data_IF_689675972801
#
_entry.id   IF_689675972801
#
_cell.length_a   1.000
_cell.length_b   1.000
_cell.length_c   1.000
_cell.angle_alpha   90.00
_cell.angle_beta   90.00
_cell.angle_gamma   90.00
#
_symmetry.space_group_name_H-M   'P 1'
#
loop_
_entity.id
_entity.type
_entity.pdbx_description
1 polymer ?
#
# COMPACT_ATOMS: atom_id res chain seq x y z
N UNK A 1 -17.33 -29.31 -1.80
CA UNK A 1 -18.21 -28.99 -1.18
C UNK A 1 -18.03 -27.56 -1.42
N UNK A 2 -19.58 -27.44 -2.02
CA UNK A 2 -19.57 -25.77 -2.12
C UNK A 2 -19.17 -24.67 -2.06
N UNK A 3 -18.23 -24.02 -3.18
CA UNK A 3 -17.78 -22.79 -3.03
C UNK A 3 -19.12 -22.52 -3.73
N UNK A 4 -20.17 -21.71 -3.17
CA UNK A 4 -21.47 -20.35 -3.53
C UNK A 4 -20.40 -19.70 -4.36
N UNK A 5 -20.25 -19.63 -5.95
CA UNK A 5 -19.95 -18.88 -6.39
C UNK A 5 -20.39 -17.40 -6.20
N UNK A 6 -20.22 -16.32 -5.58
CA UNK A 6 -20.89 -15.08 -4.88
C UNK A 6 -20.59 -14.36 -6.20
N UNK A 7 -21.42 -13.87 -6.56
CA UNK A 7 -22.14 -13.19 -7.84
C UNK A 7 -20.74 -11.38 -7.13
N UNK A 8 -19.82 -11.16 -8.35
CA UNK A 8 -18.63 -10.48 -8.32
C UNK A 8 -19.08 -9.31 -9.40
N UNK A 9 -18.82 -8.49 -8.99
CA UNK A 9 -19.09 -7.31 -10.22
C UNK A 9 -18.45 -7.46 -11.03
N UNK A 10 -18.67 -6.91 -12.19
CA UNK A 10 -18.08 -7.58 -13.76
C UNK A 10 -16.98 -6.56 -13.86
N UNK A 11 -16.83 -5.33 -13.76
CA UNK A 11 -15.59 -4.64 -13.72
C UNK A 11 -14.36 -5.14 -12.73
N UNK A 12 -14.70 -5.81 -11.66
CA UNK A 12 -13.87 -6.61 -10.67
C UNK A 12 -13.58 -7.67 -11.40
N UNK A 13 -14.09 -8.43 -11.68
CA UNK A 13 -13.56 -9.65 -12.77
C UNK A 13 -12.68 -9.37 -13.84
N UNK A 14 -13.07 -8.61 -14.67
CA UNK A 14 -12.14 -7.98 -15.72
C UNK A 14 -11.10 -7.56 -15.36
N UNK A 15 -10.12 -6.85 -13.83
CA UNK A 15 -9.33 -6.78 -13.83
C UNK A 15 -9.12 -7.71 -13.32
N UNK A 16 -9.83 -8.91 -12.28
CA UNK A 16 -8.75 -9.78 -11.77
C UNK A 16 -8.18 -10.84 -13.15
N UNK A 17 -9.03 -10.77 -14.46
CA UNK A 17 -8.38 -11.71 -14.95
C UNK A 17 -7.69 -10.58 -15.87
N UNK A 18 -6.76 -9.52 -15.51
CA UNK A 18 -5.42 -9.09 -16.35
C UNK A 18 -6.16 -7.99 -17.02
N UNK A 19 -7.26 -8.10 -17.63
CA UNK A 19 -7.87 -7.16 -18.99
C UNK A 19 -7.34 -5.83 -18.59
N UNK A 20 -7.80 -5.16 -17.52
CA UNK A 20 -7.74 -3.62 -17.02
C UNK A 20 -8.02 -3.28 -15.99
N UNK A 21 -7.53 -1.91 -15.95
CA UNK A 21 -7.48 -1.08 -14.17
C UNK A 21 -9.76 -1.36 -14.01
N UNK A 22 -10.01 -1.52 -13.03
CA UNK A 22 -11.58 -1.52 -12.66
C UNK A 22 -11.79 -0.12 -13.20
N UNK A 23 -11.88 0.75 -13.19
CA UNK A 23 -11.81 1.98 -13.98
C UNK A 23 -11.82 2.26 -15.47
N UNK A 24 -11.15 1.74 -15.98
CA UNK A 24 -10.96 1.57 -17.68
C UNK A 24 -12.20 0.37 -18.06
N UNK A 25 -12.21 -0.90 -16.87
CA UNK A 25 -13.55 -1.72 -17.48
C UNK A 25 -14.58 -1.28 -17.42
N UNK A 26 -15.16 -0.41 -16.19
CA UNK A 26 -16.16 0.80 -16.06
C UNK A 26 -16.28 1.28 -17.68
N UNK A 27 -15.51 2.05 -18.30
CA UNK A 27 -15.52 2.65 -19.27
C UNK A 27 -15.92 1.71 -20.57
N UNK A 28 -14.88 0.35 -20.25
CA UNK A 28 -15.43 -0.44 -21.54
C UNK A 28 -16.63 -1.08 -21.57
N UNK A 29 -17.24 -1.05 -20.62
CA UNK A 29 -18.77 -1.71 -20.24
C UNK A 29 -19.76 -0.33 -20.77
N UNK A 30 -19.37 1.06 -20.60
CA UNK A 30 -20.04 2.20 -20.80
C UNK A 30 -20.48 2.52 -22.67
N UNK A 31 -18.97 1.72 -22.97
CA UNK A 31 -18.61 1.77 -24.36
C UNK A 31 -19.44 0.82 -25.50
N UNK A 32 -19.70 -0.23 -24.37
CA UNK A 32 -20.86 -1.59 -25.20
C UNK A 32 -19.74 -2.39 -25.52
N UNK A 33 -17.96 -2.17 -25.32
CA UNK A 33 -16.82 -3.14 -25.77
C UNK A 33 -17.31 -5.00 -25.07
N UNK A 34 -18.15 -4.71 -23.76
CA UNK A 34 -18.00 -6.09 -22.98
C UNK A 34 -19.38 -6.60 -23.34
N UNK A 35 -19.26 -7.98 -23.31
CA UNK A 35 -20.51 -8.77 -23.64
C UNK A 35 -20.79 -9.97 -22.23
N UNK A 36 -21.88 -9.80 -22.27
CA UNK A 36 -22.07 -11.07 -20.62
C UNK A 36 -23.17 -12.26 -21.51
N UNK A 37 -23.10 -13.09 -20.91
CA UNK A 37 -24.06 -14.46 -21.99
C UNK A 37 -24.87 -13.52 -23.32
N UNK A 38 -23.71 -13.47 -24.50
CA UNK A 38 -24.55 -12.24 -25.13
C UNK A 38 -25.14 -11.32 -25.98
N UNK A 39 -25.36 -10.68 -24.56
CA UNK A 39 -25.80 -9.20 -24.47
C UNK A 39 -25.05 -8.19 -23.83
N UNK A 40 -24.94 -7.20 -24.47
CA UNK A 40 -24.03 -5.96 -23.95
C UNK A 40 -23.99 -5.33 -22.14
N UNK A 41 -23.09 -5.99 -22.01
CA UNK A 41 -23.17 -5.07 -20.36
C UNK A 41 -23.51 -4.32 -19.86
N UNK A 42 -24.21 -3.92 -18.62
CA UNK A 42 -24.33 -2.40 -18.19
C UNK A 42 -23.40 -2.29 -16.91
N UNK A 43 -23.60 -0.75 -16.64
CA UNK A 43 -22.54 -0.45 -15.07
C UNK A 43 -22.86 -0.89 -14.36
N UNK A 44 -22.34 -1.71 -13.18
CA UNK A 44 -22.49 -1.98 -12.30
C UNK A 44 -22.83 -3.39 -12.27
N UNK A 45 -23.20 -4.13 -13.46
CA UNK A 45 -23.57 -5.33 -13.32
C UNK A 45 -22.54 -6.34 -12.65
N UNK A 46 -23.47 -7.51 -12.27
CA UNK A 46 -22.71 -8.81 -11.35
C UNK A 46 -22.48 -10.12 -11.97
N UNK A 47 -21.73 -10.86 -12.30
CA UNK A 47 -21.56 -11.91 -12.75
C UNK A 47 -21.13 -13.17 -11.64
N UNK A 48 -20.80 -14.15 -12.33
CA UNK A 48 -20.94 -15.43 -11.69
C UNK A 48 -19.69 -16.21 -12.55
N UNK A 49 -18.30 -15.87 -12.04
CA UNK A 49 -17.31 -16.88 -13.02
C UNK A 49 -17.30 -18.04 -12.93
N UNK A 50 -17.16 -18.92 -13.63
CA UNK A 50 -17.09 -19.96 -14.49
C UNK A 50 -18.65 -20.57 -15.00
N UNK A 51 -19.64 -19.68 -14.71
CA UNK A 51 -21.15 -19.79 -15.22
C UNK A 51 -21.37 -18.81 -16.00
N UNK A 52 -21.08 -17.24 -16.13
CA UNK A 52 -21.81 -16.54 -17.51
C UNK A 52 -20.03 -16.51 -17.88
N UNK A 53 -20.09 -16.43 -19.24
CA UNK A 53 -19.27 -15.97 -20.58
C UNK A 53 -19.29 -14.28 -20.90
N UNK A 54 -18.28 -14.13 -20.42
CA UNK A 54 -17.64 -12.73 -20.30
C UNK A 54 -16.91 -12.65 -21.83
N UNK A 55 -17.14 -12.06 -22.71
CA UNK A 55 -16.11 -11.29 -23.94
C UNK A 55 -16.05 -10.14 -23.33
N UNK A 56 -14.75 -9.89 -24.06
CA UNK A 56 -14.38 -7.96 -24.37
C UNK A 56 -14.04 -8.09 -25.64
N UNK A 57 -14.58 -7.41 -26.74
CA UNK A 57 -13.91 -6.90 -27.98
C UNK A 57 -14.03 -8.47 -28.54
N UNK A 58 -14.89 -9.27 -28.21
CA UNK A 58 -14.80 -10.88 -28.23
C UNK A 58 -13.82 -11.18 -28.81
N UNK A 59 -13.43 -11.56 -27.42
CA UNK A 59 -12.03 -12.97 -26.76
C UNK A 59 -12.57 -12.54 -25.62
N UNK A 60 -13.30 -14.24 -25.09
CA UNK A 60 -13.75 -14.60 -24.02
C UNK A 60 -12.67 -14.48 -23.10
N UNK A 61 -13.33 -13.91 -22.01
CA UNK A 61 -12.22 -13.49 -20.57
C UNK A 61 -12.26 -14.58 -19.99
N UNK A 62 -10.92 -15.60 -19.87
CA UNK A 62 -10.86 -16.78 -19.05
C UNK A 62 -10.36 -16.41 -17.49
N UNK A 63 -10.50 -17.38 -16.58
CA UNK A 63 -10.81 -16.76 -14.96
C UNK A 63 -9.34 -15.84 -14.43
N UNK A 64 -9.66 -15.86 -13.51
CA UNK A 64 -7.99 -14.89 -12.53
C UNK A 64 -6.89 -15.15 -12.89
N UNK A 65 -6.31 -14.51 -13.13
CA UNK A 65 -4.75 -14.68 -13.45
C UNK A 65 -4.18 -14.77 -11.78
N UNK A 66 -3.37 -15.91 -11.88
CA UNK A 66 -2.64 -16.03 -10.65
C UNK A 66 -2.25 -15.07 -10.05
N UNK A 67 -2.48 -15.46 -8.89
CA UNK A 67 -1.80 -14.48 -7.01
C UNK A 67 -0.30 -13.74 -7.59
N UNK A 68 0.14 -12.51 -7.69
CA UNK A 68 1.79 -12.36 -7.92
C UNK A 68 1.67 -11.37 -6.75
N UNK A 69 2.50 -11.68 -5.75
CA UNK A 69 3.20 -10.52 -5.07
C UNK A 69 4.49 -10.45 -4.89
N UNK A 70 5.10 -9.10 -4.93
CA UNK A 70 6.45 -8.82 -5.29
C UNK A 70 6.87 -7.94 -4.22
N UNK A 71 7.96 -8.05 -3.61
CA UNK A 71 8.60 -6.86 -3.09
C UNK A 71 9.65 -5.83 -3.78
N UNK A 72 9.46 -5.07 -3.90
CA UNK A 72 10.75 -4.31 -4.77
C UNK A 72 11.27 -2.46 -3.95
N UNK A 73 12.47 -2.91 -4.06
CA UNK A 73 13.20 -1.98 -3.21
C UNK A 73 12.67 -0.64 -4.42
N UNK A 74 12.30 0.19 -3.81
CA UNK A 74 12.08 1.04 -5.53
C UNK A 74 12.94 2.39 -5.03
N UNK A 75 13.67 2.35 -5.98
CA UNK A 75 14.43 3.64 -6.25
C UNK A 75 13.91 5.23 -5.87
N UNK A 76 14.66 6.27 -6.02
CA UNK A 76 14.12 7.72 -6.38
C UNK A 76 13.68 7.40 -7.85
N UNK A 77 13.26 8.75 -8.31
CA UNK A 77 13.18 8.89 -10.00
C UNK A 77 11.97 8.26 -10.51
N UNK A 78 11.24 6.87 -9.75
CA UNK A 78 10.42 6.59 -9.94
C UNK A 78 8.84 6.98 -9.42
N UNK A 79 7.54 7.05 -10.53
CA UNK A 79 6.83 6.89 -9.87
C UNK A 79 5.86 5.37 -9.56
N UNK A 80 5.41 5.91 -7.93
CA UNK A 80 4.71 4.39 -7.61
C UNK A 80 2.95 4.31 -8.23
N UNK A 81 2.98 4.44 -9.64
CA UNK A 81 1.63 4.13 -10.69
C UNK A 81 1.67 3.08 -11.42
N UNK A 82 0.79 3.02 -12.19
CA UNK A 82 0.53 1.89 -13.55
C UNK A 82 1.06 3.09 -14.57
N UNK A 83 0.60 4.32 -14.55
CA UNK A 83 0.89 4.51 -16.11
C UNK A 83 1.04 6.06 -15.70
N UNK A 84 2.01 6.85 -16.05
CA UNK A 84 2.61 8.64 -15.98
C UNK A 84 1.30 9.23 -17.54
N UNK A 85 0.92 9.89 -17.33
CA UNK A 85 0.56 10.55 -18.71
C UNK A 85 1.76 11.73 -19.17
N UNK A 86 2.69 11.61 -18.59
CA UNK A 86 3.87 12.89 -18.70
C UNK A 86 5.66 12.08 -19.03
N UNK A 87 5.12 11.30 -19.35
CA UNK A 87 6.17 9.64 -19.78
C UNK A 87 7.54 9.71 -18.58
N UNK A 88 6.89 9.59 -17.66
CA UNK A 88 8.03 9.87 -16.49
C UNK A 88 7.86 8.12 -15.86
N UNK A 89 9.22 7.51 -15.83
CA UNK A 89 9.80 6.19 -15.24
C UNK A 89 8.68 5.68 -14.44
N UNK A 90 7.86 4.44 -14.56
CA UNK A 90 7.20 4.07 -13.28
C UNK A 90 7.88 2.58 -12.67
N UNK A 91 7.19 2.72 -11.28
CA UNK A 91 7.97 1.21 -10.78
C UNK A 91 7.39 0.02 -11.59
N UNK A 92 7.08 0.00 -12.61
CA UNK A 92 6.77 -1.20 -13.36
C UNK A 92 7.97 -1.74 -14.38
N UNK A 93 8.82 -0.48 -14.85
CA UNK A 93 9.90 -0.20 -15.31
C UNK A 93 10.89 -1.52 -14.53
N UNK A 94 10.62 -1.38 -13.77
CA UNK A 94 11.64 -2.04 -12.63
C UNK A 94 11.73 -3.61 -13.14
N UNK A 95 10.41 -4.30 -13.46
CA UNK A 95 9.90 -5.04 -13.12
C UNK A 95 9.69 -5.86 -14.80
N UNK A 96 10.39 -6.09 -15.93
CA UNK A 96 9.83 -6.00 -17.00
C UNK A 96 10.08 -7.44 -17.55
N UNK A 97 10.24 -8.50 -16.46
CA UNK A 97 9.94 -9.79 -16.71
C UNK A 97 9.01 -10.34 -15.96
N UNK A 98 7.77 -9.53 -15.22
CA UNK A 98 6.28 -10.19 -14.48
C UNK A 98 5.27 -9.72 -15.76
N UNK A 99 5.49 -11.40 -15.78
CA UNK A 99 3.80 -11.00 -17.01
C UNK A 99 2.48 -10.91 -16.52
N UNK A 100 2.30 -11.07 -15.42
CA UNK A 100 0.64 -10.81 -14.79
C UNK A 100 0.29 -9.09 -14.38
N UNK A 101 -0.49 -8.88 -14.85
CA UNK A 101 -0.78 -7.10 -14.50
C UNK A 101 -0.58 -6.70 -12.67
N UNK A 102 0.23 -6.45 -12.10
CA UNK A 102 0.32 -5.73 -10.84
C UNK A 102 0.42 -4.50 -11.09
N UNK A 103 -0.14 -4.13 -9.62
CA UNK A 103 0.01 -2.38 -9.59
C UNK A 103 0.75 -2.78 -7.79
N UNK A 104 1.20 -1.16 -7.55
CA UNK A 104 1.37 -1.04 -6.66
C UNK A 104 0.64 -0.56 -5.22
N UNK A 105 1.39 -1.47 -4.23
CA UNK A 105 0.28 -1.60 -2.83
C UNK A 105 0.49 -0.09 -1.85
N UNK A 106 -0.17 0.66 -2.19
CA UNK A 106 0.19 2.11 -1.49
C UNK A 106 0.97 2.83 -2.68
N UNK A 107 1.93 3.95 -1.97
CA UNK A 107 2.54 4.77 -2.80
C UNK A 107 4.56 5.61 -2.47
N UNK A 108 4.73 5.40 -2.66
CA UNK A 108 5.91 6.27 -2.33
C UNK A 108 6.24 7.65 -3.29
N UNK A 109 6.67 8.78 -2.41
CA UNK A 109 6.79 9.94 -3.40
C UNK A 109 7.70 9.35 -4.19
N UNK A 110 8.06 10.38 -5.91
CA UNK A 110 9.09 10.38 -6.40
C UNK A 110 10.21 9.94 -5.76
N UNK A 111 10.66 10.77 -5.23
CA UNK A 111 11.90 10.71 -4.35
C UNK A 111 12.32 10.30 -2.73
N UNK A 112 11.42 9.88 -2.48
CA UNK A 112 11.33 8.71 -1.18
C UNK A 112 11.78 7.00 -1.65
N UNK A 113 12.47 6.43 -1.18
CA UNK A 113 13.02 4.97 -1.62
C UNK A 113 12.52 3.65 -1.04
N UNK A 114 12.58 2.65 -1.10
CA UNK A 114 12.27 1.46 -0.15
C UNK A 114 11.10 0.35 -0.43
N UNK A 115 10.83 -0.13 0.50
CA UNK A 115 10.05 -1.52 0.51
C UNK A 115 8.43 -0.97 -0.43
N UNK A 116 8.76 -1.12 -1.63
CA UNK A 116 7.19 -1.34 -1.73
C UNK A 116 6.48 -2.41 -2.82
N UNK A 117 5.72 -2.83 -2.28
CA UNK A 117 4.81 -3.97 -2.83
C UNK A 117 3.79 -4.02 -4.05
N UNK A 118 3.88 -4.63 -5.17
CA UNK A 118 3.19 -5.24 -5.82
C UNK A 118 2.74 -6.30 -5.90
N UNK A 119 1.30 -6.03 -6.26
CA UNK A 119 0.45 -7.47 -6.89
C UNK A 119 -0.51 -7.05 -7.56
N UNK A 120 -1.46 -8.04 -7.76
CA UNK A 120 -2.29 -8.37 -8.58
C UNK A 120 -3.78 -8.86 -7.65
N UNK A 121 -3.37 -8.95 -6.22
CA UNK A 121 -4.46 -9.23 -5.56
C UNK A 121 -4.83 -7.87 -4.46
N UNK A 122 -6.19 -7.66 -4.99
CA UNK A 122 -6.82 -6.42 -4.41
C UNK A 122 -7.30 -6.62 -3.30
N UNK A 123 -7.45 -7.98 -2.53
CA UNK A 123 -8.08 -7.99 -0.96
C UNK A 123 -6.59 -7.23 -0.35
N UNK A 124 -5.75 -8.25 -0.07
CA UNK A 124 -4.31 -8.06 0.26
C UNK A 124 -4.45 -6.60 0.30
N UNK A 125 -3.78 -6.32 -0.67
CA UNK A 125 -3.56 -4.63 -1.42
C UNK A 125 -4.51 -3.77 -0.78
N UNK A 126 -5.96 -3.72 -0.75
CA UNK A 126 -6.84 -3.20 0.51
C UNK A 126 -6.55 -3.22 1.91
N UNK A 127 -6.05 -4.57 2.21
CA UNK A 127 -5.84 -4.63 3.79
C UNK A 127 -4.60 -3.89 4.18
N UNK A 128 -3.67 -3.79 3.27
CA UNK A 128 -2.32 -3.04 3.83
C UNK A 128 -2.78 -1.70 3.76
N UNK A 129 -3.35 -1.20 2.57
CA UNK A 129 -3.39 0.48 2.59
C UNK A 129 -4.60 1.02 3.14
N UNK A 130 -5.51 0.30 3.60
CA UNK A 130 -6.63 1.04 4.24
C UNK A 130 -6.27 1.22 5.69
N UNK A 131 -6.29 2.67 6.50
CA UNK A 131 -5.90 2.76 7.62
C UNK A 131 -6.82 2.18 8.73
N UNK A 132 -7.82 1.47 8.59
CA UNK A 132 -8.76 0.67 9.71
C UNK A 132 -8.02 -0.73 9.79
N UNK A 133 -6.90 -0.75 9.14
CA UNK A 133 -6.28 -1.80 9.46
C UNK A 133 -5.40 -1.81 10.35
N UNK A 134 -4.77 -0.69 10.40
CA UNK A 134 -3.11 0.11 11.39
C UNK A 134 -1.89 -0.61 10.84
N UNK A 135 -1.69 -1.07 9.71
CA UNK A 135 -0.72 -1.92 9.42
C UNK A 135 0.16 -0.49 9.13
N UNK A 136 1.52 -0.82 10.26
CA UNK A 136 2.45 0.20 10.14
C UNK A 136 3.26 0.19 9.16
N UNK A 137 4.09 0.90 8.37
CA UNK A 137 5.29 1.50 7.84
C UNK A 137 6.39 2.65 8.75
N UNK A 138 7.44 1.63 8.60
CA UNK A 138 8.25 2.05 9.13
C UNK A 138 9.42 2.38 8.14
N UNK A 139 9.51 3.86 8.59
CA UNK A 139 10.78 4.49 7.90
C UNK A 139 11.90 4.98 8.25
N UNK A 140 13.33 5.20 7.71
CA UNK A 140 14.20 6.08 8.03
C UNK A 140 14.53 7.11 7.50
N UNK A 141 14.88 8.44 7.90
CA UNK A 141 15.05 9.22 7.66
C UNK A 141 15.95 10.06 7.95
N UNK A 142 16.66 10.30 7.08
CA UNK A 142 17.99 11.23 7.06
C UNK A 142 17.54 12.67 7.04
N UNK A 143 17.91 13.44 8.21
CA UNK A 143 17.57 15.20 8.63
C UNK A 143 18.63 15.68 8.96
N UNK A 144 18.60 17.19 8.18
CA UNK A 144 19.52 18.05 8.36
C UNK A 144 18.59 19.19 9.76
N UNK A 145 19.09 19.36 10.48
CA UNK A 145 18.75 20.53 11.78
C UNK A 145 19.33 20.53 13.09
N UNK A 146 19.13 21.37 13.74
CA UNK A 146 19.51 20.88 15.67
C UNK A 146 18.60 20.54 16.14
N UNK A 147 18.88 18.98 16.39
CA UNK A 147 18.04 17.98 17.46
C UNK A 147 18.32 18.37 18.64
N UNK A 148 17.11 18.68 19.44
CA UNK A 148 16.25 18.75 20.81
C UNK A 148 16.28 16.90 21.31
N UNK A 149 17.08 16.74 22.64
CA UNK A 149 16.46 15.78 23.54
C UNK A 149 14.64 15.77 23.30
N UNK A 150 14.06 16.47 23.39
CA UNK A 150 12.97 16.43 23.75
C UNK A 150 11.30 15.84 22.43
N UNK A 151 12.44 15.85 21.38
CA UNK A 151 11.60 16.27 19.83
C UNK A 151 10.95 14.81 19.68
N UNK A 152 11.58 13.69 20.36
CA UNK A 152 10.94 12.35 19.85
C UNK A 152 9.49 12.49 20.76
N UNK A 153 9.88 12.87 22.26
CA UNK A 153 8.38 12.96 22.74
C UNK A 153 7.28 14.09 22.09
N UNK A 154 8.29 15.49 21.66
CA UNK A 154 6.33 16.35 20.65
C UNK A 154 6.04 15.21 19.78
N UNK A 155 7.00 14.50 18.69
CA UNK A 155 6.35 13.99 18.11
C UNK A 155 5.23 12.73 18.14
N UNK A 156 5.90 12.33 19.43
CA UNK A 156 4.92 11.06 19.99
C UNK A 156 3.61 11.67 20.64
N UNK A 157 3.47 12.70 21.54
CA UNK A 157 2.56 13.71 21.78
C UNK A 157 1.48 13.86 20.34
N UNK A 158 2.02 13.94 19.42
CA UNK A 158 0.89 14.33 18.49
C UNK A 158 1.12 15.84 17.57
N UNK A 159 1.35 15.82 16.21
CA UNK A 159 1.54 16.70 15.72
C UNK A 159 0.30 16.66 14.85
N UNK A 160 -0.22 18.60 15.01
CA UNK A 160 -0.96 18.84 13.82
C UNK A 160 -0.36 19.29 12.58
N UNK A 161 -1.49 18.68 11.55
CA UNK A 161 -0.78 18.42 10.01
C UNK A 161 -2.11 18.53 9.19
N UNK A 162 -2.43 19.31 8.69
CA UNK A 162 -3.72 20.21 7.74
C UNK A 162 -4.87 20.22 8.78
N UNK A 163 -4.77 20.52 9.78
CA UNK A 163 -5.78 20.82 11.26
C UNK A 163 -6.03 19.18 11.59
N UNK A 164 -5.72 18.41 11.15
CA UNK A 164 -5.69 17.09 11.89
C UNK A 164 -4.68 16.86 13.15
N UNK A 165 -4.77 15.86 14.06
CA UNK A 165 -3.73 15.67 15.10
C UNK A 165 -3.31 14.40 14.70
N UNK A 166 -1.92 14.05 14.41
CA UNK A 166 -1.63 13.08 13.85
C UNK A 166 -0.63 12.08 15.06
N UNK A 167 -0.55 11.00 15.08
CA UNK A 167 0.34 10.46 16.14
C UNK A 167 1.03 9.04 15.49
N UNK A 168 2.29 9.18 15.44
CA UNK A 168 3.38 7.88 14.70
C UNK A 168 3.06 7.06 15.87
N UNK A 169 3.07 5.82 15.72
CA UNK A 169 3.11 4.56 16.05
C UNK A 169 3.86 4.47 17.42
N UNK A 170 5.50 4.74 16.64
CA UNK A 170 6.92 5.17 17.60
C UNK A 170 7.22 5.72 16.50
N UNK A 171 8.25 6.38 17.21
CA UNK A 171 9.29 7.41 16.53
C UNK A 171 10.34 7.26 17.59
N UNK A 172 11.83 7.36 16.97
CA UNK A 172 13.46 7.36 17.95
C UNK A 172 14.28 7.58 17.20
N UNK A 173 15.47 8.16 17.70
CA UNK A 173 16.76 8.41 16.85
C UNK A 173 17.74 7.56 16.42
N UNK A 174 18.10 6.89 15.81
CA UNK A 174 18.84 5.93 15.06
C UNK A 174 20.39 6.88 15.52
N UNK A 175 20.98 6.11 16.07
CA UNK A 175 22.90 6.10 16.39
C UNK A 175 23.10 6.04 14.86
N UNK A 176 23.99 6.62 14.42
CA UNK A 176 24.94 6.28 13.36
C UNK A 176 26.14 6.68 13.34
N UNK A 177 27.04 5.95 12.74
CA UNK A 177 28.63 6.36 13.37
C UNK A 177 28.75 7.28 11.81
N UNK A 178 28.31 7.08 10.63
CA UNK A 178 28.55 8.26 9.80
C UNK A 178 28.26 9.69 9.67
N UNK A 179 27.82 10.41 11.14
CA UNK A 179 27.60 11.69 10.98
C UNK A 179 26.10 11.90 10.67
N UNK A 180 25.41 11.27 9.90
CA UNK A 180 24.22 11.49 9.57
C UNK A 180 23.26 11.11 10.66
N UNK A 181 22.59 12.47 10.93
CA UNK A 181 21.45 12.29 12.01
C UNK A 181 20.06 11.51 11.14
N UNK A 182 19.91 10.78 11.74
CA UNK A 182 18.75 9.52 11.31
C UNK A 182 17.35 8.99 12.71
N UNK A 183 15.85 9.76 12.25
CA UNK A 183 15.23 8.96 12.63
C UNK A 183 14.39 8.10 12.31
N UNK A 184 13.89 7.09 13.05
CA UNK A 184 12.81 6.23 12.69
C UNK A 184 11.83 6.81 13.05
N UNK A 185 10.82 6.17 12.28
CA UNK A 185 9.28 7.00 12.26
C UNK A 185 8.56 5.23 11.70
N UNK A 186 7.70 5.15 12.92
CA UNK A 186 6.74 4.04 12.45
C UNK A 186 5.13 4.43 12.01
N UNK A 187 4.28 4.70 11.05
CA UNK A 187 3.43 5.57 10.85
C UNK A 187 1.97 4.17 10.55
N UNK A 188 1.09 3.82 10.93
CA UNK A 188 -0.41 2.94 10.21
C UNK A 188 -0.81 3.78 9.17
N UNK A 189 -0.92 5.37 9.61
CA UNK A 189 -1.72 5.99 8.08
C UNK A 189 -0.97 6.05 6.89
N UNK A 190 -1.69 6.78 5.86
CA UNK A 190 -1.65 6.59 4.41
C UNK A 190 -1.46 8.24 3.98
N UNK A 191 -1.55 8.87 4.73
CA UNK A 191 -1.37 10.98 4.63
C UNK A 191 -0.21 10.79 3.35
N UNK A 192 -0.79 11.61 2.54
CA UNK A 192 0.62 12.53 1.48
C UNK A 192 1.55 13.40 2.01
N UNK A 193 2.71 12.50 1.93
CA UNK A 193 3.63 13.05 2.36
C UNK A 193 3.97 13.46 3.92
N UNK A 194 3.31 12.20 4.71
CA UNK A 194 3.44 12.36 6.29
C UNK A 194 4.31 12.21 6.59
N UNK A 195 5.57 11.37 6.59
CA UNK A 195 6.39 11.85 7.36
C UNK A 195 7.61 12.55 7.23
N UNK A 196 7.37 13.52 6.07
CA UNK A 196 8.12 14.71 5.52
C UNK A 196 7.82 15.98 6.34
N UNK A 197 6.30 15.67 6.50
CA UNK A 197 5.54 17.26 7.32
C UNK A 197 5.84 16.72 9.00
N UNK A 198 5.88 15.33 9.18
CA UNK A 198 5.94 15.25 11.36
C UNK A 198 7.59 15.71 11.10
N UNK A 199 8.33 15.29 9.99
CA UNK A 199 10.20 16.03 10.52
C UNK A 199 9.91 17.47 10.34
N UNK A 200 9.30 17.97 9.57
CA UNK A 200 9.47 19.18 9.00
C UNK A 200 8.56 20.33 10.17
N UNK A 201 7.56 19.87 10.92
CA UNK A 201 6.75 20.46 12.05
C UNK A 201 7.90 20.31 13.11
N UNK A 202 8.81 19.27 13.22
CA UNK A 202 9.94 19.29 14.16
C UNK A 202 11.25 20.76 13.87
N UNK A 203 10.94 21.19 12.54
CA UNK A 203 12.05 22.15 12.25
C UNK A 203 13.37 21.30 11.75
N UNK A 204 12.59 19.74 11.04
CA UNK A 204 13.77 19.53 10.08
C UNK A 204 13.76 19.42 8.62
N UNK A 205 14.78 19.49 7.75
CA UNK A 205 14.85 18.96 6.44
C UNK A 205 15.03 17.68 6.02
N UNK A 206 14.38 16.85 5.88
CA UNK A 206 14.38 15.65 5.06
C UNK A 206 15.44 15.58 3.60
N UNK A 207 16.38 14.87 4.39
CA UNK A 207 17.35 14.89 2.55
C UNK A 207 17.22 13.26 2.28
N UNK A 208 16.52 12.20 2.83
CA UNK A 208 16.39 11.24 2.67
C UNK A 208 15.24 10.59 3.14
N UNK A 209 14.43 9.73 2.78
CA UNK A 209 13.29 9.03 3.30
C UNK A 209 13.23 7.92 2.60
N UNK A 210 13.32 6.39 3.34
CA UNK A 210 13.49 5.39 3.09
C UNK A 210 12.97 4.58 3.89
N UNK A 211 11.84 3.65 3.06
CA UNK A 211 10.93 3.32 3.83
C UNK A 211 11.72 1.53 4.00
N UNK A 212 11.77 1.17 5.08
CA UNK A 212 12.64 -0.33 5.38
C UNK A 212 11.69 -1.08 5.81
N UNK A 213 9.92 -1.05 6.29
CA UNK A 213 9.18 -2.10 6.78
C UNK A 213 7.78 -2.13 6.32
N UNK A 214 6.75 -2.86 6.33
CA UNK A 214 5.60 -2.87 6.14
C UNK A 214 5.05 -4.29 6.23
N UNK A 215 4.30 -3.77 7.48
CA UNK A 215 3.64 -4.94 8.38
C UNK A 215 5.22 -5.32 8.58
N UNK A 216 5.21 -7.13 8.68
CA UNK A 216 6.20 -7.95 8.51
C UNK A 216 7.09 -8.18 8.43
N UNK A 217 7.32 -7.05 6.85
CA UNK A 217 7.98 -7.53 5.70
C UNK A 217 9.11 -6.27 6.07
N UNK A 218 10.30 -6.48 5.88
CA UNK A 218 11.28 -5.92 5.93
C UNK A 218 12.58 -5.81 4.78
N UNK A 219 13.27 -4.61 4.18
CA UNK A 219 14.12 -4.53 3.11
C UNK A 219 15.35 -5.02 3.01
N UNK A 220 15.37 -5.59 4.40
CA UNK A 220 17.09 -6.37 4.72
C UNK A 220 17.16 -7.23 3.23
N UNK A 221 18.54 -7.15 2.80
CA UNK A 221 19.26 -7.88 1.91
C UNK A 221 18.73 -7.77 0.66
N UNK A 222 17.70 -6.69 0.08
CA UNK A 222 17.12 -6.40 -1.20
C UNK A 222 17.84 -5.08 -1.69
N UNK A 223 19.13 -5.28 -2.25
CA UNK A 223 19.62 -3.83 -3.14
C UNK A 223 18.10 -3.25 -4.12
N UNK A 224 19.05 -1.85 -3.94
CA UNK A 224 18.14 -0.70 -4.76
C UNK A 224 17.96 -1.01 -5.88
N UNK A 225 16.40 -0.66 -6.30
CA UNK A 225 15.97 -1.32 -7.37
C UNK A 225 15.59 -2.97 -8.24
N UNK A 226 16.14 -3.62 -7.13
CA UNK A 226 15.98 -4.95 -7.29
C UNK A 226 14.73 -5.29 -6.67
N UNK A 227 13.84 -6.52 -7.06
CA UNK A 227 12.76 -7.10 -6.17
C UNK A 227 12.67 -8.42 -6.30
N UNK A 228 12.04 -9.11 -5.97
CA UNK A 228 11.84 -10.43 -5.18
C UNK A 228 10.36 -10.81 -5.46
N UNK A 229 10.05 -12.08 -5.56
CA UNK A 229 8.55 -12.59 -5.05
C UNK A 229 8.61 -12.95 -3.66
N UNK A 230 7.06 -12.83 -3.16
CA UNK A 230 7.42 -12.92 -1.88
C UNK A 230 7.14 -14.35 -1.62
N UNK A 231 7.54 -15.41 -0.63
CA UNK A 231 7.51 -16.86 -0.32
C UNK A 231 5.90 -16.90 0.27
N UNK A 232 5.16 -17.72 0.01
CA UNK A 232 3.85 -17.95 1.11
C UNK A 232 3.60 -17.48 2.39
N UNK A 233 4.75 -17.87 3.25
CA UNK A 233 4.81 -17.62 4.71
C UNK A 233 4.58 -15.81 4.56
N UNK A 234 5.35 -15.37 4.26
CA UNK A 234 5.31 -13.53 4.04
C UNK A 234 3.90 -13.47 3.74
N UNK A 235 3.51 -13.88 3.05
CA UNK A 235 1.65 -13.57 2.19
C UNK A 235 1.29 -13.94 3.22
N UNK A 236 1.12 -15.05 4.20
CA UNK A 236 0.60 -15.30 5.23
C UNK A 236 0.70 -14.20 6.40
N UNK A 237 1.86 -13.90 6.46
CA UNK A 237 1.94 -13.26 7.97
C UNK A 237 1.58 -11.61 7.43
N UNK A 238 1.26 -11.55 5.92
CA UNK A 238 0.78 -9.79 6.04
C UNK A 238 -0.82 -10.39 6.16
N UNK A 239 -1.39 -10.99 5.63
CA UNK A 239 -2.76 -11.11 5.87
C UNK A 239 -3.27 -11.17 7.29
N UNK A 240 -2.37 -12.07 8.10
CA UNK A 240 -2.58 -12.00 9.42
C UNK A 240 -2.19 -10.64 9.84
N UNK A 241 -1.22 -9.98 9.81
CA UNK A 241 -0.90 -8.52 10.50
C UNK A 241 -2.17 -7.90 9.87
N UNK A 242 -2.70 -7.89 8.57
CA UNK A 242 -4.09 -6.66 8.43
C UNK A 242 -5.22 -7.11 9.02
N UNK A 243 -5.68 -8.46 9.60
CA UNK A 243 -6.58 -9.00 10.13
C UNK A 243 -6.57 -8.43 11.16
N UNK A 244 -5.10 -8.96 12.37
CA UNK A 244 -5.52 -8.48 13.71
C UNK A 244 -5.76 -7.42 13.84
N UNK A 245 -5.26 -6.39 13.03
CA UNK A 245 -5.46 -4.56 13.49
C UNK A 245 -7.17 -4.41 13.55
N UNK A 246 -7.97 -5.24 12.89
CA UNK A 246 -9.19 -5.58 13.45
C UNK A 246 -10.04 -5.81 15.01
N UNK A 247 -9.42 -6.73 15.60
CA UNK A 247 -9.64 -6.99 17.00
C UNK A 247 -9.24 -6.32 18.24
N UNK A 248 -8.54 -5.96 17.86
CA UNK A 248 -7.96 -4.36 18.77
C UNK A 248 -9.24 -3.02 18.67
N UNK A 249 -9.80 -2.84 17.97
CA UNK A 249 -11.34 -2.12 17.83
C UNK A 249 -12.29 -2.30 18.79
N UNK A 250 -12.38 -3.68 18.53
CA UNK A 250 -13.66 -4.29 19.28
C UNK A 250 -13.40 -4.26 21.54
N UNK A 251 -11.88 -3.63 22.13
CA UNK A 251 -11.83 -3.85 23.65
C UNK A 251 -10.95 -2.60 23.74
N UNK A 252 -11.23 -1.73 23.08
CA UNK A 252 -10.51 0.03 23.35
C UNK A 252 -11.65 0.62 24.31
N UNK A 253 -12.02 0.00 25.56
CA UNK A 253 -12.64 0.97 26.69
C UNK A 253 -11.66 2.36 26.67
N UNK A 254 -12.46 3.05 27.29
CA UNK A 254 -11.23 4.16 27.94
C UNK A 254 -10.98 3.80 29.06
N UNK A 255 -9.57 4.27 28.78
CA UNK A 255 -8.65 4.17 30.15
C UNK A 255 -9.32 5.45 31.31
N UNK A 256 -9.84 4.14 32.57
CA UNK A 256 -10.11 4.84 33.71
C UNK A 256 -8.75 5.88 34.45
N UNK A 257 -9.13 7.20 34.17
CA UNK A 257 -8.40 8.07 35.46
C UNK A 257 -8.90 7.26 36.49
N UNK A 258 -8.17 6.85 37.58
CA UNK A 258 -8.20 6.34 39.37
C UNK A 258 -6.99 7.72 39.23
N UNK A 259 -6.94 8.87 39.56
CA UNK A 259 -6.84 9.71 40.77
C UNK A 259 -7.00 8.89 42.05
N UNK A 260 -6.06 8.93 42.88
CA UNK A 260 -6.40 8.25 43.96
C UNK A 260 -5.15 8.76 44.51
N UNK A 261 -6.32 10.24 45.48
CA UNK A 261 -5.96 10.89 46.72
C UNK A 261 -5.45 9.96 47.99
N UNK A 262 -4.32 10.18 48.51
CA UNK A 262 -3.90 9.86 49.79
C UNK A 262 -2.54 10.56 50.05
#
# INVERSE_FOLDING_TARGET
MDTKEKPIRLSKFLAQAGICSRRRADELIQEGSVVVNGQVAVLGQKIVPGKDEVCVEGQQVSGAEPKVYIMLNKPPGYLSSCSDPFGRPTVLYLIPQVKQRVYPVGRLDLDSEGLLLLTNDGTLAYFLTHPKYQVVKEYVVDIEGETRHDDINRLLSGIVIDGVKVYPDYARFLRSPDNIKRIVIGVHEGQKHLVKQLCFALGYDVKRLLRTKMGPLSLSGLDSGKWRYLDPKEVNALYKTALAGQEGEHNGGKPKNQISDS
#
